data_IF_061827664895
#
_entry.id   IF_061827664895
#
_cell.length_a   1.000
_cell.length_b   1.000
_cell.length_c   1.000
_cell.angle_alpha   90.00
_cell.angle_beta   90.00
_cell.angle_gamma   90.00
#
_symmetry.space_group_name_H-M   'P 1'
#
loop_
_entity.id
_entity.type
_entity.pdbx_description
1 polymer ?
#
# COMPACT_ATOMS: atom_id res chain seq x y z
N UNK A 1 -7.50 28.37 77.34
CA UNK A 1 -8.64 28.57 76.62
C UNK A 1 -8.72 29.29 75.57
N UNK A 2 -7.52 30.40 75.02
CA UNK A 2 -7.54 30.72 73.51
C UNK A 2 -6.86 29.76 72.82
N UNK A 3 -5.94 28.89 73.03
CA UNK A 3 -5.23 28.00 71.73
C UNK A 3 -6.56 26.78 70.99
N UNK A 4 -7.44 25.94 72.00
CA UNK A 4 -8.06 25.50 71.76
C UNK A 4 -9.40 26.16 70.76
N UNK A 5 -9.58 27.40 70.90
CA UNK A 5 -10.75 28.33 70.10
C UNK A 5 -9.84 28.26 68.85
N UNK A 6 -8.98 28.56 68.57
CA UNK A 6 -8.03 28.93 67.64
C UNK A 6 -7.69 27.77 66.65
N UNK A 7 -7.21 26.75 67.50
CA UNK A 7 -7.58 25.08 66.40
C UNK A 7 -8.27 25.10 66.19
N UNK A 8 -9.87 24.94 66.93
CA UNK A 8 -11.31 24.37 66.32
C UNK A 8 -11.76 25.34 65.36
N UNK A 9 -11.33 26.89 65.35
CA UNK A 9 -11.69 27.80 64.02
C UNK A 9 -10.81 27.81 62.71
N UNK A 10 -9.34 27.19 62.81
CA UNK A 10 -8.96 26.69 61.73
C UNK A 10 -8.85 25.59 60.80
N UNK A 11 -9.40 24.33 62.07
CA UNK A 11 -10.35 23.03 61.27
C UNK A 11 -11.54 23.47 60.71
N UNK A 12 -12.03 24.25 61.25
CA UNK A 12 -13.52 24.43 60.78
C UNK A 12 -13.31 25.03 59.36
N UNK A 13 -12.63 26.10 59.23
CA UNK A 13 -11.75 27.27 57.77
C UNK A 13 -11.32 26.08 56.74
N UNK A 14 -10.89 24.72 57.28
CA UNK A 14 -10.77 23.57 56.05
C UNK A 14 -11.48 22.87 55.59
N UNK A 15 -13.01 23.16 56.08
CA UNK A 15 -13.79 22.10 55.79
C UNK A 15 -14.69 22.82 54.77
N UNK A 16 -14.60 24.41 54.89
CA UNK A 16 -15.93 24.89 54.25
C UNK A 16 -15.36 25.54 52.78
N UNK A 17 -13.96 24.79 52.27
CA UNK A 17 -13.40 25.19 50.85
C UNK A 17 -13.86 24.04 49.82
N UNK A 18 -14.64 22.61 50.17
CA UNK A 18 -15.06 21.64 49.29
C UNK A 18 -16.25 21.84 48.95
N UNK A 19 -17.16 22.67 48.39
CA UNK A 19 -18.31 23.21 47.76
C UNK A 19 -18.03 23.99 46.66
N UNK A 20 -17.78 23.64 45.70
CA UNK A 20 -18.16 24.81 44.35
C UNK A 20 -18.21 24.50 43.17
N UNK A 21 -19.22 24.41 42.67
CA UNK A 21 -19.58 23.30 41.62
C UNK A 21 -19.00 24.07 40.21
N UNK A 22 -18.87 22.91 39.24
CA UNK A 22 -19.33 23.27 38.13
C UNK A 22 -19.05 23.42 37.09
N UNK A 23 -18.38 23.31 35.88
CA UNK A 23 -18.39 23.57 34.60
C UNK A 23 -17.83 22.48 33.72
N UNK A 24 -18.74 21.89 32.95
CA UNK A 24 -18.84 21.07 32.12
C UNK A 24 -17.67 20.97 30.86
N UNK A 25 -16.98 20.10 31.22
CA UNK A 25 -16.16 19.93 30.05
C UNK A 25 -16.34 18.25 29.39
N UNK A 26 -17.05 18.38 28.20
CA UNK A 26 -17.74 16.85 27.86
C UNK A 26 -16.27 16.11 27.57
N UNK A 27 -15.70 15.55 28.97
CA UNK A 27 -15.20 14.12 28.07
C UNK A 27 -15.49 12.97 27.35
N UNK A 28 -15.59 12.80 26.44
CA UNK A 28 -16.14 11.82 25.92
C UNK A 28 -15.53 10.80 26.46
N UNK A 29 -16.30 9.80 27.28
CA UNK A 29 -15.52 9.05 27.81
C UNK A 29 -15.66 7.72 26.45
N UNK A 30 -14.16 7.32 26.75
CA UNK A 30 -13.99 5.65 26.11
C UNK A 30 -14.51 4.63 26.23
N UNK A 31 -15.38 4.04 25.96
CA UNK A 31 -16.30 2.75 26.55
C UNK A 31 -15.11 1.48 26.71
N UNK A 32 -14.84 1.43 28.01
CA UNK A 32 -14.25 -0.23 28.52
C UNK A 32 -14.65 -1.15 27.95
N UNK A 33 -14.77 -1.75 26.53
CA UNK A 33 -15.19 -3.14 25.89
C UNK A 33 -14.68 -4.07 26.76
N UNK A 34 -15.93 -4.79 26.84
CA UNK A 34 -15.78 -6.43 28.08
C UNK A 34 -15.25 -7.72 27.04
N UNK A 35 -14.54 -8.14 27.67
CA UNK A 35 -14.23 -9.07 26.41
C UNK A 35 -15.01 -10.57 26.25
N UNK A 36 -15.58 -10.33 25.33
CA UNK A 36 -16.01 -11.72 24.36
C UNK A 36 -17.13 -11.06 23.11
N UNK A 37 -17.15 -11.23 22.14
CA UNK A 37 -18.17 -10.55 21.34
C UNK A 37 -17.56 -10.94 19.44
N UNK A 38 -18.37 -11.39 18.83
CA UNK A 38 -17.75 -12.20 17.31
C UNK A 38 -17.22 -10.71 16.54
N UNK A 39 -16.36 -10.55 15.43
CA UNK A 39 -15.86 -10.31 14.54
C UNK A 39 -16.01 -8.69 14.93
N UNK A 40 -14.99 -7.94 15.20
CA UNK A 40 -15.24 -6.83 15.27
C UNK A 40 -15.24 -5.80 13.74
N UNK A 41 -16.22 -5.39 13.29
CA UNK A 41 -16.51 -4.43 12.21
C UNK A 41 -16.08 -2.97 13.19
N UNK A 42 -15.20 -2.28 12.73
CA UNK A 42 -14.48 -0.89 13.33
C UNK A 42 -14.79 0.20 12.19
N UNK A 43 -16.36 0.87 12.70
CA UNK A 43 -16.31 1.80 11.35
C UNK A 43 -15.33 3.16 11.98
N UNK A 44 -14.19 3.36 10.95
CA UNK A 44 -13.22 4.27 11.29
C UNK A 44 -13.52 5.11 10.44
N UNK A 45 -14.48 5.44 9.96
CA UNK A 45 -15.27 6.95 8.81
C UNK A 45 -16.63 6.66 8.69
N UNK A 46 -17.26 7.49 8.42
CA UNK A 46 -18.35 7.38 7.50
C UNK A 46 -18.94 6.25 6.90
N UNK A 47 -17.95 6.50 5.55
CA UNK A 47 -18.14 6.00 4.39
C UNK A 47 -16.95 4.07 4.42
N UNK A 48 -16.28 4.29 5.00
CA UNK A 48 -14.90 3.31 5.48
C UNK A 48 -15.28 2.35 6.58
N UNK A 49 -15.29 1.09 6.77
CA UNK A 49 -15.25 0.20 7.95
C UNK A 49 -13.84 -0.51 7.76
N UNK A 50 -13.46 -0.37 8.90
CA UNK A 50 -11.85 -1.92 8.86
C UNK A 50 -12.73 -2.99 9.02
N UNK A 51 -12.27 -4.31 8.08
CA UNK A 51 -13.22 -5.44 8.72
C UNK A 51 -11.93 -6.27 8.87
N UNK A 52 -12.16 -7.78 9.04
CA UNK A 52 -11.11 -8.77 9.07
C UNK A 52 -10.81 -8.89 7.59
N UNK A 53 -9.24 -9.75 7.53
CA UNK A 53 -9.42 -10.60 6.45
C UNK A 53 -10.23 -11.30 6.00
N UNK A 54 -9.82 -11.29 4.68
CA UNK A 54 -10.98 -12.94 3.92
C UNK A 54 -10.56 -13.90 4.59
N UNK A 55 -11.77 -14.92 4.69
CA UNK A 55 -11.58 -16.47 5.28
C UNK A 55 -10.45 -16.94 4.68
N UNK A 56 -10.58 -17.41 3.28
CA UNK A 56 -9.26 -17.72 2.73
C UNK A 56 -8.11 -17.20 2.89
N UNK A 57 -8.11 -16.04 2.99
CA UNK A 57 -6.70 -15.53 3.63
C UNK A 57 -6.18 -15.70 4.57
N UNK A 58 -6.94 -15.96 5.87
CA UNK A 58 -6.69 -15.99 7.09
C UNK A 58 -6.36 -17.61 7.07
N UNK A 59 -6.85 -18.52 6.99
CA UNK A 59 -6.42 -19.93 6.62
C UNK A 59 -5.08 -20.21 5.72
N UNK A 60 -4.80 -19.23 4.53
CA UNK A 60 -3.42 -19.72 3.71
C UNK A 60 -2.61 -18.82 4.80
N UNK A 61 -2.58 -17.56 5.76
CA UNK A 61 -1.95 -17.06 6.28
C UNK A 61 -0.86 -17.61 7.17
N UNK A 62 -1.57 -18.57 8.02
CA UNK A 62 -1.39 -19.63 9.34
C UNK A 62 0.07 -20.42 8.40
N UNK A 63 0.16 -20.74 7.18
CA UNK A 63 1.34 -21.48 6.80
C UNK A 63 2.07 -20.45 6.51
N UNK A 64 2.38 -19.03 6.74
CA UNK A 64 3.33 -18.43 6.28
C UNK A 64 3.52 -17.35 7.65
N UNK A 65 2.91 -18.12 8.84
CA UNK A 65 2.92 -17.27 10.10
C UNK A 65 4.61 -17.70 10.70
N UNK A 66 5.28 -18.15 10.76
CA UNK A 66 6.68 -18.96 10.99
C UNK A 66 7.71 -18.01 10.52
N UNK A 67 7.43 -17.59 8.95
CA UNK A 67 8.61 -16.83 8.14
C UNK A 67 8.71 -16.01 9.08
N UNK A 68 10.11 -15.30 8.76
CA UNK A 68 10.84 -14.11 9.42
C UNK A 68 11.56 -13.77 8.28
N UNK A 69 11.46 -13.30 6.64
CA UNK A 69 12.13 -12.99 5.75
C UNK A 69 12.58 -12.23 6.37
N UNK A 70 14.32 -12.28 5.48
CA UNK A 70 15.55 -11.23 5.74
C UNK A 70 15.58 -11.01 3.92
N UNK A 71 15.03 -9.75 3.67
CA UNK A 71 15.30 -8.88 2.22
C UNK A 71 16.85 -8.33 2.39
N UNK A 72 17.48 -7.96 1.18
CA UNK A 72 18.56 -7.51 1.01
C UNK A 72 18.77 -7.05 -0.46
N UNK A 73 18.91 -5.73 -0.57
CA UNK A 73 19.15 -5.50 -2.25
C UNK A 73 20.77 -5.42 -2.54
N UNK A 74 21.32 -6.26 -2.87
CA UNK A 74 22.58 -6.66 -3.38
C UNK A 74 23.26 -5.23 -4.32
N UNK A 75 22.34 -4.90 -5.42
CA UNK A 75 23.12 -4.19 -6.17
C UNK A 75 21.26 -3.03 -6.59
N UNK A 76 21.42 -1.86 -6.74
CA UNK A 76 22.83 -1.21 -6.65
C UNK A 76 23.60 -1.33 -5.14
N UNK A 77 24.70 -0.46 -5.07
CA UNK A 77 25.59 -0.43 -3.39
C UNK A 77 24.98 0.70 -3.69
N UNK A 78 24.73 0.88 -1.54
CA UNK A 78 24.67 2.68 -1.53
C UNK A 78 25.50 3.11 -2.30
N UNK A 79 25.06 4.73 -2.43
CA UNK A 79 25.50 6.18 -2.98
C UNK A 79 26.37 5.23 -4.19
N UNK A 80 26.31 4.24 -5.04
CA UNK A 80 26.58 3.72 -6.03
C UNK A 80 26.12 5.17 -7.36
N UNK A 81 27.22 5.85 -8.38
CA UNK A 81 26.61 6.27 -8.93
C UNK A 81 26.95 5.90 -10.79
N UNK A 82 25.79 5.57 -11.39
CA UNK A 82 25.80 4.63 -12.55
C UNK A 82 26.23 5.84 -13.58
N UNK A 83 26.73 5.57 -14.72
CA UNK A 83 26.83 5.93 -15.80
C UNK A 83 25.83 5.51 -17.30
N UNK A 84 24.66 5.12 -16.77
CA UNK A 84 23.74 4.46 -17.62
C UNK A 84 21.97 5.31 -17.05
N UNK A 85 21.12 5.20 -17.88
CA UNK A 85 19.82 5.31 -17.48
C UNK A 85 18.89 3.95 -17.23
N UNK A 86 19.55 2.95 -17.58
CA UNK A 86 19.48 1.73 -17.24
C UNK A 86 20.24 0.78 -15.78
N UNK A 87 19.27 0.25 -14.87
CA UNK A 87 20.09 -0.39 -13.66
C UNK A 87 19.17 -1.68 -13.83
N UNK A 88 20.46 -2.83 -13.38
CA UNK A 88 20.19 -3.97 -12.95
C UNK A 88 20.08 -4.19 -11.69
N UNK A 89 18.64 -4.68 -10.86
CA UNK A 89 18.76 -4.33 -9.83
C UNK A 89 18.58 -6.04 -9.15
N UNK A 90 19.45 -6.55 -8.13
CA UNK A 90 19.52 -8.22 -7.90
C UNK A 90 19.04 -7.77 -6.31
N UNK A 91 18.46 -8.87 -5.63
CA UNK A 91 17.93 -9.10 -4.72
C UNK A 91 18.58 -10.41 -4.23
N UNK A 92 18.54 -10.21 -2.29
CA UNK A 92 18.40 -12.01 -2.19
C UNK A 92 17.67 -11.66 -0.31
N UNK A 93 16.93 -12.76 -0.51
CA UNK A 93 15.63 -13.39 0.30
C UNK A 93 16.52 -14.45 1.58
N UNK A 94 16.45 -14.46 2.62
CA UNK A 94 16.05 -15.82 3.21
C UNK A 94 15.15 -16.04 3.81
N UNK A 95 14.80 -16.91 4.30
CA UNK A 95 13.64 -17.46 5.28
C UNK A 95 12.33 -17.69 4.42
N UNK A 96 12.18 -17.19 3.69
CA UNK A 96 10.86 -17.33 2.82
C UNK A 96 11.07 -17.57 1.18
N UNK A 97 10.24 -18.40 0.52
CA UNK A 97 10.48 -19.01 -0.92
C UNK A 97 9.45 -18.01 -1.48
N UNK A 98 10.36 -17.61 -2.83
CA UNK A 98 9.95 -16.38 -3.69
C UNK A 98 9.94 -17.20 -4.91
N UNK A 99 8.57 -17.20 -5.48
CA UNK A 99 8.26 -17.96 -6.57
C UNK A 99 6.65 -17.14 -7.31
N UNK A 100 6.21 -17.59 -8.21
CA UNK A 100 4.74 -17.76 -8.40
C UNK A 100 4.18 -18.85 -9.33
N UNK A 101 2.76 -18.65 -8.34
CA UNK A 101 2.06 -20.12 -9.22
C UNK A 101 1.91 -19.90 -10.69
N UNK A 102 2.10 -21.01 -11.26
CA UNK A 102 1.96 -20.81 -12.74
C UNK A 102 0.62 -20.61 -13.37
N UNK A 103 -0.47 -21.01 -11.90
CA UNK A 103 -2.13 -21.56 -12.51
C UNK A 103 -3.15 -20.20 -11.86
N UNK A 104 -2.33 -19.74 -10.42
CA UNK A 104 -3.44 -19.25 -9.74
C UNK A 104 -2.78 -17.39 -9.89
N UNK A 105 -1.11 -17.49 -11.03
CA UNK A 105 -0.40 -16.18 -10.88
C UNK A 105 -0.33 -15.11 -9.66
N UNK A 106 -0.21 -16.70 -8.63
CA UNK A 106 -0.01 -15.31 -7.06
C UNK A 106 1.25 -16.49 -6.45
N UNK A 107 2.12 -16.01 -5.40
CA UNK A 107 2.82 -16.48 -4.52
C UNK A 107 4.13 -15.19 -4.17
N UNK A 108 4.49 -15.39 -2.86
CA UNK A 108 5.51 -14.65 -1.76
C UNK A 108 5.93 -14.23 -3.10
N UNK A 109 6.51 -12.81 -2.93
CA UNK A 109 7.48 -12.12 -3.76
C UNK A 109 7.63 -10.85 -3.11
N UNK A 110 8.86 -10.41 -3.91
CA UNK A 110 9.37 -9.11 -3.20
C UNK A 110 8.29 -7.73 -3.96
N UNK A 111 7.86 -6.95 -2.85
CA UNK A 111 7.70 -4.83 -3.53
C UNK A 111 8.66 -4.70 -3.73
N UNK A 112 8.83 -4.06 -5.15
CA UNK A 112 10.12 -3.23 -4.67
C UNK A 112 9.57 -1.77 -5.35
N UNK A 113 10.02 -0.87 -5.02
CA UNK A 113 9.61 0.51 -5.24
C UNK A 113 10.82 1.77 -5.73
N UNK A 114 10.85 2.43 -6.49
CA UNK A 114 11.97 2.84 -7.21
C UNK A 114 10.99 4.16 -6.93
N UNK A 115 11.98 5.42 -6.26
CA UNK A 115 11.24 6.61 -5.94
C UNK A 115 10.34 6.66 -4.85
N UNK A 116 9.21 7.62 -5.84
CA UNK A 116 7.54 7.71 -5.42
C UNK A 116 6.82 6.33 -6.31
N UNK A 117 7.19 5.77 -7.29
CA UNK A 117 6.40 4.60 -7.98
C UNK A 117 5.87 3.89 -7.57
N UNK A 118 4.52 3.39 -8.15
CA UNK A 118 3.79 2.28 -7.89
C UNK A 118 5.29 1.15 -7.62
N UNK A 119 5.20 0.52 -6.85
CA UNK A 119 5.51 -1.20 -7.00
C UNK A 119 5.65 -2.01 -7.99
N UNK A 120 6.77 -2.54 -8.00
CA UNK A 120 6.45 -3.48 -9.08
C UNK A 120 6.58 -4.96 -8.64
N UNK A 121 6.31 -6.15 -8.61
CA UNK A 121 6.47 -7.34 -8.20
C UNK A 121 7.68 -8.02 -8.70
N UNK A 122 8.14 -8.81 -7.85
CA UNK A 122 9.22 -9.53 -8.37
C UNK A 122 9.20 -10.87 -7.63
N UNK A 123 8.84 -12.06 -8.65
CA UNK A 123 8.51 -13.38 -8.26
C UNK A 123 10.00 -14.40 -8.36
N UNK A 124 10.97 -13.93 -8.92
CA UNK A 124 12.10 -14.44 -9.76
C UNK A 124 13.42 -13.78 -9.19
N UNK A 125 14.43 -14.39 -8.15
CA UNK A 125 15.61 -13.39 -7.96
C UNK A 125 16.56 -13.92 -8.37
N UNK A 126 16.42 -15.20 -9.44
CA UNK A 126 17.73 -15.49 -10.21
C UNK A 126 18.08 -14.75 -11.62
N UNK A 127 16.93 -14.00 -11.54
CA UNK A 127 17.65 -12.95 -12.89
C UNK A 127 17.13 -11.01 -12.19
N UNK A 128 17.67 -10.04 -12.44
CA UNK A 128 18.18 -9.11 -12.07
C UNK A 128 16.31 -8.06 -12.63
N UNK A 129 15.95 -7.93 -11.76
CA UNK A 129 15.07 -6.45 -11.98
C UNK A 129 16.04 -5.80 -13.14
N UNK A 130 15.26 -5.09 -14.64
CA UNK A 130 15.87 -4.02 -15.04
C UNK A 130 14.89 -2.83 -15.09
N UNK A 131 15.86 -2.11 -14.55
CA UNK A 131 14.64 -0.74 -14.22
C UNK A 131 15.32 0.18 -15.45
N UNK A 132 14.57 1.18 -16.18
CA UNK A 132 14.85 1.38 -17.64
C UNK A 132 14.21 3.00 -17.49
N UNK A 133 15.15 3.87 -18.34
CA UNK A 133 14.73 5.21 -18.53
C UNK A 133 14.49 6.03 -16.82
N UNK A 134 16.02 5.83 -16.15
CA UNK A 134 16.01 6.57 -14.82
C UNK A 134 16.36 8.11 -15.46
N UNK A 135 15.68 8.95 -14.83
CA UNK A 135 16.37 10.07 -14.63
C UNK A 135 17.82 10.52 -13.99
N UNK A 136 18.74 11.32 -14.56
CA UNK A 136 19.53 12.05 -14.11
C UNK A 136 19.26 12.53 -12.52
N UNK A 137 19.75 12.08 -11.61
CA UNK A 137 19.67 12.55 -10.19
C UNK A 137 19.59 11.09 -9.46
N UNK A 138 19.09 11.71 -7.95
CA UNK A 138 19.36 11.08 -7.00
C UNK A 138 18.26 10.06 -6.74
N UNK A 139 18.17 8.71 -6.44
CA UNK A 139 16.68 7.50 -6.71
C UNK A 139 17.11 6.60 -5.09
N UNK A 140 16.02 6.02 -4.55
CA UNK A 140 16.15 5.59 -3.48
C UNK A 140 15.20 4.49 -3.64
N UNK A 141 15.12 3.22 -3.87
CA UNK A 141 15.40 1.79 -3.65
C UNK A 141 14.61 1.08 -2.48
N UNK A 142 13.37 0.51 -2.72
CA UNK A 142 13.03 0.20 -1.55
C UNK A 142 12.88 -1.20 -1.54
N UNK A 143 13.01 -2.16 -1.14
CA UNK A 143 12.13 -3.80 -1.23
C UNK A 143 11.18 -4.05 0.05
N UNK A 144 10.40 -4.77 0.06
CA UNK A 144 10.16 -5.67 1.31
C UNK A 144 9.32 -6.88 0.80
N UNK A 145 9.80 -7.71 1.75
CA UNK A 145 9.29 -9.25 0.97
C UNK A 145 7.25 -9.15 1.79
N UNK A 146 6.32 -10.10 0.96
CA UNK A 146 5.07 -9.49 0.40
C UNK A 146 4.34 -10.82 0.60
N UNK A 147 3.46 -11.16 1.03
CA UNK A 147 2.02 -12.63 0.98
C UNK A 147 1.81 -12.59 -0.11
N UNK A 148 1.15 -13.98 -0.84
CA UNK A 148 0.63 -14.08 -2.24
C UNK A 148 -0.59 -13.13 -2.51
N UNK A 149 -1.23 -12.53 -1.34
CA UNK A 149 -2.38 -11.62 -1.08
C UNK A 149 -1.19 -10.27 -1.11
N UNK A 150 -0.55 -9.69 -1.41
CA UNK A 150 0.46 -8.50 -0.92
C UNK A 150 0.26 -7.85 0.38
N UNK A 151 0.04 -8.26 1.45
CA UNK A 151 -0.16 -8.17 2.53
C UNK A 151 1.65 -8.78 2.89
N UNK A 152 2.73 -7.19 3.21
CA UNK A 152 3.94 -6.85 3.73
C UNK A 152 4.27 -7.88 5.11
N UNK A 153 5.39 -8.48 5.08
CA UNK A 153 5.90 -8.87 6.53
C UNK A 153 6.37 -8.21 7.02
N UNK A 154 6.11 -7.61 8.67
CA UNK A 154 6.28 -6.30 9.45
C UNK A 154 7.45 -6.78 10.40
N UNK A 155 8.40 -8.26 9.93
CA UNK A 155 9.22 -8.02 10.71
C UNK A 155 10.72 -7.06 10.99
N UNK A 156 11.30 -7.31 11.58
CA UNK A 156 12.81 -7.04 11.33
C UNK A 156 13.80 -7.97 10.26
N UNK A 157 14.58 -7.05 9.04
CA UNK A 157 14.78 -7.79 8.11
C UNK A 157 14.37 -7.98 6.93
N UNK A 158 12.69 -8.01 6.76
CA UNK A 158 12.25 -7.82 5.62
C UNK A 158 11.85 -6.79 4.96
N UNK A 159 12.25 -5.47 4.81
CA UNK A 159 12.31 -4.43 4.14
C UNK A 159 14.06 -4.10 4.50
N UNK A 160 14.30 -3.34 3.12
CA UNK A 160 15.56 -3.47 2.50
C UNK A 160 15.66 -1.88 1.76
N UNK A 161 16.37 -0.85 1.97
CA UNK A 161 16.72 0.42 1.17
C UNK A 161 17.97 0.94 0.56
N UNK A 162 18.07 1.31 -0.21
CA UNK A 162 19.11 1.34 -0.61
C UNK A 162 19.13 3.01 -1.79
N UNK A 163 20.18 3.56 -1.36
CA UNK A 163 19.87 5.44 -2.47
C UNK A 163 21.42 5.16 -3.03
N UNK A 164 20.70 5.43 -4.52
CA UNK A 164 22.07 5.30 -5.45
C UNK A 164 21.77 6.82 -6.38
N UNK A 165 22.75 6.76 -7.85
CA UNK A 165 22.90 8.08 -8.30
C UNK A 165 22.61 7.92 -9.96
N UNK A 166 21.57 8.28 -10.79
CA UNK A 166 22.29 8.46 -12.33
C UNK A 166 22.67 9.37 -12.45
N UNK A 167 24.25 9.54 -12.93
CA UNK A 167 24.90 10.31 -13.85
C UNK A 167 25.76 11.39 -12.46
N UNK A 168 24.45 12.06 -11.55
CA UNK A 168 25.06 13.06 -10.69
C UNK A 168 24.08 12.46 -9.71
N UNK A 169 24.60 13.48 -8.14
CA UNK A 169 23.39 13.28 -7.35
C UNK A 169 22.87 14.63 -7.31
N UNK A 170 21.58 14.18 -6.90
CA UNK A 170 20.95 15.49 -6.31
C UNK A 170 19.35 15.41 -5.00
N UNK A 171 19.07 16.25 -4.71
CA UNK A 171 18.28 16.36 -3.49
C UNK A 171 16.97 15.47 -3.85
N UNK A 172 16.33 15.15 -5.14
CA UNK A 172 15.37 14.60 -4.82
C UNK A 172 15.21 13.26 -4.42
N UNK A 173 14.31 12.52 -3.91
CA UNK A 173 14.06 11.29 -4.12
C UNK A 173 15.27 10.74 -2.84
N UNK A 174 15.52 11.40 -2.29
CA UNK A 174 16.67 11.52 -1.03
C UNK A 174 16.08 11.41 0.18
N UNK A 175 15.74 10.62 1.22
CA UNK A 175 14.84 10.73 2.32
C UNK A 175 15.80 10.58 3.37
N UNK A 176 15.78 11.74 3.99
CA UNK A 176 16.34 12.47 5.52
C UNK A 176 16.48 10.89 6.27
N UNK A 177 17.72 10.45 6.94
CA UNK A 177 18.10 9.42 6.91
C UNK A 177 17.35 9.06 8.94
N UNK A 178 17.91 10.59 9.38
CA UNK A 178 17.10 10.61 10.90
C UNK A 178 15.42 10.99 11.05
N UNK A 179 14.68 11.48 9.84
CA UNK A 179 13.31 11.67 9.78
C UNK A 179 12.79 10.26 9.51
N UNK A 180 11.29 9.70 9.92
CA UNK A 180 10.51 8.99 9.35
C UNK A 180 10.67 8.97 8.19
N UNK A 181 10.29 7.67 7.46
CA UNK A 181 10.17 7.50 5.95
C UNK A 181 8.09 6.50 5.92
N UNK A 182 7.62 6.73 5.24
CA UNK A 182 6.32 6.37 4.98
C UNK A 182 6.41 5.70 3.79
N UNK A 183 6.52 4.30 3.05
CA UNK A 183 6.63 3.66 1.92
C UNK A 183 5.03 3.50 1.87
N UNK A 184 4.21 4.26 0.40
CA UNK A 184 3.05 3.59 0.08
C UNK A 184 3.16 2.36 -0.17
N UNK A 185 2.37 1.30 0.22
CA UNK A 185 3.11 -0.10 -0.69
C UNK A 185 1.57 -0.42 -1.67
N UNK A 186 -0.12 -0.30 -0.94
CA UNK A 186 -0.97 -0.53 -1.67
C UNK A 186 -2.02 0.50 -0.93
N UNK A 187 -3.63 0.78 -1.43
CA UNK A 187 -3.76 -0.03 -3.15
C UNK A 187 -3.46 0.51 -4.16
N UNK A 188 -3.38 -0.17 -5.38
CA UNK A 188 -2.74 0.34 -6.50
C UNK A 188 -3.75 -0.67 -7.21
N UNK A 189 -4.37 -0.05 -8.93
CA UNK A 189 -4.55 -0.69 -10.04
C UNK A 189 -5.65 -0.62 -9.86
N UNK A 190 -6.47 -2.06 -10.09
CA UNK A 190 -7.72 -2.33 -9.99
C UNK A 190 -8.08 -3.38 -9.17
N UNK A 191 -8.64 -3.40 -8.54
CA UNK A 191 -10.03 -4.28 -7.81
C UNK A 191 -11.03 -4.25 -8.58
N UNK A 192 -10.92 -6.37 -8.37
CA UNK A 192 -12.20 -6.85 -8.10
C UNK A 192 -13.49 -7.28 -7.00
N UNK A 193 -12.88 -7.07 -5.85
CA UNK A 193 -13.48 -7.47 -4.83
C UNK A 193 -13.29 -6.64 -3.42
N UNK A 194 -14.11 -6.27 -2.68
CA UNK A 194 -13.86 -6.06 -1.01
C UNK A 194 -13.56 -7.47 -0.38
N UNK A 195 -13.23 -6.74 0.96
CA UNK A 195 -12.51 -5.76 1.29
C UNK A 195 -11.24 -5.45 0.00
N UNK A 196 -10.94 -4.14 0.60
CA UNK A 196 -9.79 -3.99 -0.24
C UNK A 196 -8.52 -3.62 0.80
N UNK A 197 -7.45 -4.31 0.58
CA UNK A 197 -6.21 -4.23 1.57
C UNK A 197 -5.25 -2.50 1.66
N UNK A 198 -4.99 -2.26 2.53
CA UNK A 198 -4.21 -0.90 2.70
C UNK A 198 -3.11 -1.20 3.31
N UNK A 199 -1.89 -1.29 3.04
CA UNK A 199 -0.69 -1.48 3.66
C UNK A 199 0.62 -0.17 3.31
N UNK A 200 1.28 -0.60 4.05
CA UNK A 200 2.27 1.02 4.06
C UNK A 200 3.54 0.52 4.89
N UNK A 201 4.64 0.31 4.84
CA UNK A 201 6.07 0.18 5.60
C UNK A 201 6.31 1.58 5.83
N UNK A 202 6.67 1.47 7.39
CA UNK A 202 7.50 2.80 8.27
C UNK A 202 8.65 2.29 8.68
N UNK A 203 10.23 3.38 8.13
CA UNK A 203 11.46 2.98 8.69
C UNK A 203 11.45 4.54 9.25
N UNK A 204 12.87 3.97 10.27
CA UNK A 204 13.22 5.00 10.96
C UNK A 204 11.95 5.91 11.88
N UNK A 205 10.62 4.73 12.33
CA UNK A 205 9.37 6.17 12.54
C UNK A 205 9.62 5.55 14.07
N UNK A 206 10.08 6.10 15.29
CA UNK A 206 9.46 5.36 17.15
C UNK A 206 8.77 4.48 16.63
N UNK A 207 9.17 3.13 17.36
CA UNK A 207 7.97 2.05 17.58
C UNK A 207 7.31 2.32 18.90
N UNK A 208 6.39 2.06 18.64
CA UNK A 208 5.41 1.92 19.50
C UNK A 208 5.35 0.81 20.28
N UNK A 209 6.68 0.00 20.87
CA UNK A 209 6.78 -1.16 21.40
C UNK A 209 7.09 -0.87 23.31
N UNK A 210 5.97 -0.42 23.81
CA UNK A 210 5.78 -0.56 25.02
C UNK A 210 5.54 0.84 25.76
N UNK A 211 4.84 1.70 25.16
CA UNK A 211 4.30 2.95 25.75
C UNK A 211 3.33 2.59 26.54
N UNK A 212 2.34 1.69 26.68
CA UNK A 212 1.26 1.15 27.56
C UNK A 212 1.87 1.63 29.07
N UNK A 213 3.07 1.29 29.34
CA UNK A 213 2.98 1.05 31.00
C UNK A 213 3.72 2.91 31.82
N UNK A 214 4.25 3.83 31.15
CA UNK A 214 4.94 4.72 31.39
C UNK A 214 3.92 6.31 31.20
N UNK A 215 3.58 6.66 32.03
CA UNK A 215 2.52 8.01 31.80
C UNK A 215 3.04 9.06 31.95
N UNK A 216 4.71 9.42 31.62
CA UNK A 216 5.94 10.07 31.07
C UNK A 216 6.70 10.01 30.14
N UNK A 217 5.97 8.67 29.57
CA UNK A 217 6.92 8.65 28.30
C UNK A 217 6.65 9.60 26.97
N UNK A 218 7.76 10.11 26.10
CA UNK A 218 7.72 11.33 25.61
C UNK A 218 7.78 10.75 24.08
N UNK A 219 7.81 9.74 23.83
CA UNK A 219 7.90 8.72 22.09
C UNK A 219 7.00 9.47 21.95
N UNK A 220 6.98 10.18 20.48
CA UNK A 220 6.34 10.56 19.20
C UNK A 220 5.12 9.62 18.78
N UNK A 221 4.26 9.37 19.33
CA UNK A 221 3.25 8.54 18.66
C UNK A 221 2.95 9.10 17.40
N UNK A 222 3.61 8.17 16.49
CA UNK A 222 3.83 8.02 14.49
C UNK A 222 2.50 8.13 14.55
N UNK A 223 1.60 8.64 13.58
CA UNK A 223 0.65 8.79 13.10
C UNK A 223 0.66 8.79 11.36
N UNK A 224 -0.95 8.14 10.44
CA UNK A 224 -0.67 8.28 9.44
C UNK A 224 -1.91 8.81 9.10
N UNK A 225 -2.37 9.70 8.52
CA UNK A 225 -3.52 10.56 8.04
C UNK A 225 -3.85 9.19 6.42
N UNK A 226 -4.81 8.68 6.58
CA UNK A 226 -5.14 8.16 5.37
C UNK A 226 -6.51 9.05 4.45
N UNK A 227 -6.62 9.39 3.67
CA UNK A 227 -7.78 10.08 2.91
C UNK A 227 -8.15 9.38 1.64
N UNK A 228 -9.72 8.86 1.51
CA UNK A 228 -10.24 8.23 0.74
C UNK A 228 -11.31 9.36 0.05
N UNK A 229 -11.30 9.17 -1.42
CA UNK A 229 -12.40 9.99 -1.84
C UNK A 229 -13.22 10.98 -0.97
N UNK A 230 -12.14 11.79 -0.28
CA UNK A 230 -12.59 13.27 0.79
C UNK A 230 -12.67 13.04 2.11
N UNK A 231 -12.59 11.35 2.19
CA UNK A 231 -13.13 10.93 3.74
C UNK A 231 -11.72 10.82 4.04
N UNK A 232 -11.56 11.59 5.47
CA UNK A 232 -9.81 11.07 6.21
C UNK A 232 -9.78 10.57 7.62
N UNK A 233 -9.64 9.55 7.80
CA UNK A 233 -8.85 8.99 9.32
C UNK A 233 -7.87 8.83 9.55
N UNK A 234 -7.29 8.48 11.05
CA UNK A 234 -6.00 8.20 11.53
C UNK A 234 -5.58 6.66 11.59
N UNK A 235 -4.98 6.45 11.08
CA UNK A 235 -3.97 5.44 11.56
C UNK A 235 -2.60 5.15 12.56
N UNK A 236 -3.21 4.43 13.61
CA UNK A 236 -1.96 4.34 14.44
C UNK A 236 -1.78 2.86 14.86
N UNK A 237 -1.87 1.95 13.85
CA UNK A 237 -1.35 0.77 14.00
C UNK A 237 -0.33 0.55 13.03
N UNK A 238 0.89 -0.04 13.19
CA UNK A 238 1.81 -0.23 11.55
C UNK A 238 1.16 -1.94 11.50
N UNK A 239 0.15 -1.82 10.55
CA UNK A 239 -0.04 -3.15 10.45
C UNK A 239 -0.75 -3.03 8.74
N UNK A 240 -1.26 -4.22 8.12
CA UNK A 240 -2.05 -4.18 7.13
C UNK A 240 -3.36 -4.07 7.74
N UNK A 241 -4.03 -3.46 6.72
CA UNK A 241 -5.90 -3.06 7.18
C UNK A 241 -6.99 -3.39 5.86
N UNK A 242 -7.66 -4.29 5.86
CA UNK A 242 -8.81 -4.32 5.35
C UNK A 242 -9.94 -3.70 5.12
N UNK A 243 -10.39 -2.66 4.39
CA UNK A 243 -11.21 -2.09 3.95
C UNK A 243 -12.67 -2.20 3.30
N UNK A 244 -13.76 -2.14 3.23
CA UNK A 244 -14.80 -2.09 2.59
C UNK A 244 -15.38 -0.42 2.66
N UNK A 245 -16.83 -0.08 1.70
CA UNK A 245 -16.95 1.01 1.38
C UNK A 245 -16.64 1.93 0.23
N UNK A 246 -15.64 0.86 -0.66
CA UNK A 246 -15.42 1.52 -2.35
C UNK A 246 -16.76 1.59 -3.06
N UNK A 247 -16.53 2.83 -3.96
CA UNK A 247 -17.71 2.81 -5.07
C UNK A 247 -17.22 2.58 -6.08
N UNK A 248 -17.90 1.64 -7.09
CA UNK A 248 -17.15 1.16 -8.36
C UNK A 248 -16.86 2.39 -9.03
N UNK A 249 -15.65 1.95 -9.65
CA UNK A 249 -15.03 2.87 -10.78
C UNK A 249 -13.68 3.86 -9.80
N UNK A 250 -13.24 5.19 -10.44
CA UNK A 250 -12.03 5.52 -10.06
C UNK A 250 -12.54 6.12 -8.27
N UNK A 251 -11.53 5.49 -7.17
CA UNK A 251 -11.08 6.03 -6.66
C UNK A 251 -9.93 6.33 -6.18
N UNK A 252 -9.88 7.53 -5.12
CA UNK A 252 -7.92 8.11 -4.82
C UNK A 252 -8.34 7.82 -3.28
N UNK A 253 -6.78 7.49 -3.34
CA UNK A 253 -6.47 6.80 -1.36
C UNK A 253 -4.91 8.33 -1.44
N UNK A 254 -5.41 8.61 -0.44
CA UNK A 254 -3.81 9.35 -0.08
C UNK A 254 -3.65 8.96 1.34
N UNK A 255 -2.01 8.94 1.58
CA UNK A 255 -1.58 8.62 2.61
C UNK A 255 -0.61 10.03 3.06
N UNK A 256 -0.54 10.50 4.25
CA UNK A 256 0.12 11.38 4.95
C UNK A 256 1.00 11.08 6.59
N UNK A 257 2.38 10.83 6.40
CA UNK A 257 3.02 10.23 7.72
C UNK A 257 2.88 12.08 8.55
N UNK A 258 2.33 12.13 9.61
CA UNK A 258 2.04 13.09 10.62
C UNK A 258 3.14 13.52 11.80
N UNK A 259 3.33 14.44 12.12
CA UNK A 259 3.92 14.99 12.94
C UNK A 259 3.04 15.32 14.53
N UNK A 260 4.13 15.05 15.79
CA UNK A 260 3.20 15.45 16.91
C UNK A 260 1.83 16.34 16.62
N UNK A 261 2.22 17.70 16.02
CA UNK A 261 0.53 18.30 16.00
C UNK A 261 0.04 18.61 14.76
N UNK A 262 -0.22 17.16 14.07
CA UNK A 262 -1.45 16.46 13.45
C UNK A 262 -0.71 17.39 11.89
N UNK A 263 0.51 17.58 11.84
CA UNK A 263 0.44 18.38 9.90
C UNK A 263 1.56 17.28 9.28
N UNK A 264 1.32 17.30 8.44
CA UNK A 264 2.45 16.32 7.58
C UNK A 264 3.62 16.47 7.60
N UNK A 265 4.35 15.59 8.26
CA UNK A 265 5.52 15.60 8.04
C UNK A 265 6.56 15.76 7.22
N UNK A 266 7.56 16.40 6.64
CA UNK A 266 8.22 16.64 5.63
C UNK A 266 9.21 15.86 5.50
N UNK A 267 9.24 14.83 4.57
CA UNK A 267 10.17 14.08 4.31
C UNK A 267 9.87 13.39 2.67
N UNK A 268 11.16 12.95 2.20
CA UNK A 268 10.76 12.55 0.79
C UNK A 268 9.67 11.22 0.82
N UNK A 269 9.19 10.93 0.13
CA UNK A 269 7.99 10.11 -0.19
C UNK A 269 6.81 9.84 1.52
N UNK A 270 6.74 11.28 2.49
CA UNK A 270 5.94 10.95 3.63
C UNK A 270 4.68 11.34 2.78
N UNK A 271 4.36 11.88 1.64
CA UNK A 271 2.85 11.79 1.26
C UNK A 271 3.04 11.59 -0.16
N UNK A 272 1.96 10.60 -0.54
CA UNK A 272 1.63 9.88 -2.08
C UNK A 272 0.64 10.01 -1.70
N UNK A 273 -0.07 10.30 -2.60
CA UNK A 273 -1.45 9.78 -3.15
C UNK A 273 -1.40 8.85 -5.01
N UNK A 274 -2.57 7.92 -4.53
CA UNK A 274 -3.01 7.07 -6.12
C UNK A 274 -4.10 7.05 -6.40
N UNK A 275 -4.19 6.55 -7.49
CA UNK A 275 -5.88 6.29 -8.12
C UNK A 275 -5.75 4.70 -8.18
N UNK A 276 -7.19 4.40 -8.24
CA UNK A 276 -7.12 3.16 -7.64
C UNK A 276 -8.63 2.67 -8.40
N UNK A 277 -8.84 1.38 -9.28
CA UNK A 277 -10.17 1.35 -10.30
C UNK A 277 -10.90 0.26 -9.26
N UNK A 278 -12.12 0.51 -8.95
CA UNK A 278 -12.88 -0.63 -8.18
C UNK A 278 -14.11 -1.27 -9.29
N UNK A 279 -13.52 -2.26 -9.69
CA UNK A 279 -15.00 -3.17 -10.62
C UNK A 279 -15.02 -4.49 -9.50
N UNK A 280 -16.28 -4.31 -9.33
CA UNK A 280 -16.68 -5.56 -8.56
C UNK A 280 -16.85 -6.39 -9.64
N UNK A 281 -17.00 -7.74 -8.80
CA UNK A 281 -17.09 -9.17 -9.57
C UNK A 281 -16.09 -9.67 -10.70
N UNK A 282 -14.55 -8.91 -10.02
CA UNK A 282 -13.55 -9.92 -11.33
C UNK A 282 -13.05 -10.87 -11.01
N UNK A 283 -12.29 -11.13 -11.87
CA UNK A 283 -12.26 -12.41 -11.79
C UNK A 283 -11.10 -12.84 -12.12
N UNK A 284 -10.20 -12.08 -12.09
CA UNK A 284 -8.51 -12.60 -11.30
C UNK A 284 -8.34 -12.97 -10.16
N UNK A 285 -7.19 -14.31 -9.75
CA UNK A 285 -7.55 -14.74 -8.55
C UNK A 285 -8.05 -14.31 -7.43
N UNK A 286 -7.05 -13.36 -7.34
CA UNK A 286 -7.12 -12.21 -5.53
C UNK A 286 -8.69 -12.38 -5.49
N UNK A 287 -9.50 -11.70 -6.74
CA UNK A 287 -10.59 -11.34 -6.07
C UNK A 287 -11.45 -12.65 -6.27
N UNK A 288 -11.50 -13.67 -6.53
CA UNK A 288 -11.53 -14.64 -6.31
C UNK A 288 -11.51 -15.41 -4.73
N UNK A 289 -10.32 -15.47 -4.41
CA UNK A 289 -10.26 -15.41 -2.96
C UNK A 289 -10.51 -14.63 -2.29
N UNK A 290 -10.60 -13.38 -2.23
CA UNK A 290 -11.36 -12.60 -1.69
C UNK A 290 -13.30 -12.45 -1.47
N UNK A 291 -13.37 -12.90 -2.03
CA UNK A 291 -14.77 -13.24 -2.29
C UNK A 291 -15.17 -15.11 -1.92
N UNK A 292 -14.20 -15.73 -1.37
CA UNK A 292 -14.36 -16.86 -0.89
C UNK A 292 -14.64 -18.29 -2.34
N UNK A 293 -14.60 -17.54 -3.48
CA UNK A 293 -14.72 -18.74 -4.48
C UNK A 293 -13.80 -19.34 -4.76
N UNK A 294 -12.84 -19.53 -3.86
CA UNK A 294 -11.81 -20.26 -4.34
C UNK A 294 -11.48 -20.64 -3.01
N UNK A 295 -10.85 -22.06 -2.57
CA UNK A 295 -11.46 -22.46 -0.93
C UNK A 295 -9.82 -22.05 -0.98
N UNK A 296 -8.88 -22.56 0.57
CA UNK A 296 -7.96 -22.25 0.91
C UNK A 296 -6.72 -23.93 0.40
N UNK A 297 -7.62 -24.56 0.22
CA UNK A 297 -7.09 -25.85 -0.37
C UNK A 297 -6.59 -26.01 -1.82
N UNK A 298 -7.75 -25.31 -2.80
CA UNK A 298 -7.47 -25.09 -3.99
C UNK A 298 -6.26 -24.15 -4.14
N UNK A 299 -6.42 -22.83 -3.03
CA UNK A 299 -5.45 -22.06 -3.64
C UNK A 299 -4.34 -22.30 -2.14
N UNK A 300 -3.85 -23.52 -2.22
CA UNK A 300 -2.71 -23.80 -1.61
C UNK A 300 -1.19 -23.50 -1.87
N UNK A 301 -1.28 -23.90 -3.18
CA UNK A 301 -0.59 -23.55 -4.25
C UNK A 301 0.32 -22.63 -3.72
N UNK A 302 -0.57 -21.26 -3.91
CA UNK A 302 0.42 -19.77 -3.51
C UNK A 302 1.25 -19.96 -2.59
N UNK A 303 1.24 -20.51 -1.37
CA UNK A 303 1.87 -20.23 -0.24
C UNK A 303 2.93 -21.63 0.13
N UNK A 304 2.81 -22.92 -0.62
CA UNK A 304 4.03 -23.83 -0.55
C UNK A 304 3.46 -24.53 -1.82
N UNK A 305 4.82 -24.04 -2.67
CA UNK A 305 5.18 -24.66 -3.81
C UNK A 305 5.37 -25.82 -4.10
N UNK A 306 5.38 -27.09 -3.23
CA UNK A 306 5.34 -28.47 -3.45
C UNK A 306 4.36 -28.99 -3.05
N UNK A 307 3.12 -28.30 -2.78
CA UNK A 307 1.57 -28.82 -2.55
C UNK A 307 1.19 -29.48 -3.75
N UNK A 308 0.60 -30.75 -3.54
CA UNK A 308 0.29 -31.46 -4.68
C UNK A 308 -1.05 -31.80 -4.34
N UNK A 309 -2.43 -30.92 -4.81
CA UNK A 309 -3.72 -31.05 -4.65
C UNK A 309 -4.13 -32.20 -4.71
N UNK A 310 -4.65 -32.80 -3.89
CA UNK A 310 -5.22 -34.39 -3.52
C UNK A 310 -6.68 -34.38 -4.45
N UNK A 311 -6.38 -35.45 -5.43
CA UNK A 311 -7.86 -35.47 -5.99
C UNK A 311 -8.99 -35.59 -5.17
N UNK A 312 -9.94 -34.27 -5.64
CA UNK A 312 -11.66 -35.01 -4.77
C UNK A 312 -11.80 -36.52 -4.73
N UNK A 313 -11.68 -36.85 -4.18
CA UNK A 313 -12.46 -37.95 -3.74
C UNK A 313 -14.22 -37.84 -4.64
N UNK A 314 -14.49 -38.05 -5.30
CA UNK A 314 -15.80 -38.57 -5.84
C UNK A 314 -16.32 -39.08 -5.04
N UNK A 315 -17.63 -38.21 -3.80
CA UNK A 315 -17.90 -39.05 -3.40
C UNK A 315 -19.04 -39.82 -4.23
N UNK A 316 -19.19 -41.27 -3.74
CA UNK A 316 -19.79 -42.34 -5.02
C UNK A 316 -20.93 -41.86 -4.72
N UNK A 317 -21.75 -41.26 -5.59
CA UNK A 317 -23.14 -41.59 -6.16
C UNK A 317 -23.70 -41.99 -5.21
N UNK A 318 -24.80 -41.75 -4.65
CA UNK A 318 -25.82 -42.62 -3.92
C UNK A 318 -26.36 -43.57 -5.15
N UNK A 319 -26.02 -44.84 -5.07
CA UNK A 319 -27.05 -45.40 -6.39
C UNK A 319 -28.36 -45.48 -5.58
N UNK A 320 -28.99 -45.07 -6.89
CA UNK A 320 -30.53 -45.07 -6.39
C UNK A 320 -31.03 -46.54 -5.95
N UNK A 321 -31.40 -46.56 -4.92
CA UNK A 321 -32.45 -47.49 -3.80
C UNK A 321 -33.67 -48.37 -4.85
N UNK A 322 -33.20 -49.14 -5.42
CA UNK A 322 -34.62 -49.46 -6.42
C UNK A 322 -35.62 -49.96 -5.18
N UNK A 323 -36.34 -49.23 -5.68
CA UNK A 323 -38.03 -49.05 -4.69
C UNK A 323 -38.57 -50.22 -5.45
N UNK A 324 -38.63 -51.40 -4.77
CA UNK A 324 -39.29 -52.53 -5.41
C UNK A 324 -40.98 -52.57 -5.72
N UNK A 325 -40.93 -52.15 -6.73
CA UNK A 325 -42.47 -51.91 -6.96
C UNK A 325 -43.28 -53.41 -6.95
N UNK A 326 -44.25 -53.73 -6.83
CA UNK A 326 -44.97 -55.23 -6.78
C UNK A 326 -45.34 -55.47 -8.27
N UNK A 327 -45.54 -56.48 -8.69
CA UNK A 327 -45.58 -57.42 -10.02
C UNK A 327 -46.66 -57.20 -10.24
N UNK A 328 -47.19 -56.83 -11.82
CA UNK A 328 -48.71 -57.33 -12.14
C UNK A 328 -48.89 -58.93 -12.51
N UNK A 329 -49.74 -59.03 -12.52
CA UNK A 329 -50.58 -60.51 -13.05
C UNK A 329 -50.88 -60.48 -14.41
N UNK A 330 -50.95 -61.33 -15.28
CA UNK A 330 -50.88 -61.37 -16.73
C UNK A 330 -52.27 -60.85 -17.54
N UNK A 331 -52.29 -60.87 -18.65
CA UNK A 331 -52.78 -60.13 -19.77
C UNK A 331 -54.49 -61.48 -20.17
N UNK A 332 -55.47 -60.78 -20.55
CA UNK A 332 -56.17 -61.76 -21.51
C UNK A 332 -55.53 -61.58 -22.88
N UNK A 333 -55.74 -61.97 -24.00
CA UNK A 333 -55.66 -61.55 -25.34
C UNK A 333 -57.07 -61.01 -25.73
N UNK A 334 -56.88 -59.72 -26.76
CA UNK A 334 -58.34 -60.23 -27.56
C UNK A 334 -57.43 -59.20 -28.78
N UNK A 335 -57.57 -60.58 -29.99
CA UNK A 335 -57.45 -59.67 -31.39
C UNK A 335 -56.97 -58.42 -32.71
N UNK A 336 -56.06 -59.25 -33.29
CA UNK A 336 -55.61 -58.77 -34.38
C UNK A 336 -56.87 -58.59 -35.94
N UNK A 337 -56.35 -57.24 -36.33
CA UNK A 337 -56.91 -57.36 -37.89
C UNK A 337 -55.66 -56.37 -38.31
N UNK A 338 -54.42 -56.87 -39.35
CA UNK A 338 -54.62 -56.97 -40.94
C UNK A 338 -54.05 -55.91 -41.28
N UNK A 339 -52.96 -55.26 -41.10
CA UNK A 339 -52.13 -55.22 -42.64
C UNK A 339 -52.47 -53.96 -43.90
N UNK A 340 -51.72 -53.30 -44.54
CA UNK A 340 -51.21 -53.74 -45.20
C UNK A 340 -49.56 -52.59 -45.85
N UNK A 341 -48.98 -52.93 -45.77
CA UNK A 341 -47.04 -52.58 -46.86
C UNK A 341 -46.76 -51.27 -46.59
N UNK A 342 -44.99 -51.54 -46.22
CA UNK A 342 -43.99 -50.73 -46.86
C UNK A 342 -43.75 -50.27 -48.18
N UNK A 343 -43.37 -49.57 -48.70
CA UNK A 343 -42.05 -49.22 -48.91
C UNK A 343 -41.38 -47.89 -49.12
N UNK A 344 -39.78 -48.00 -48.51
CA UNK A 344 -38.49 -47.67 -48.97
C UNK A 344 -38.90 -46.36 -50.12
N UNK A 345 -37.49 -45.64 -50.10
CA UNK A 345 -36.88 -44.83 -50.80
C UNK A 345 -36.72 -43.26 -51.74
N UNK A 346 -35.97 -42.62 -51.50
CA UNK A 346 -35.07 -41.93 -52.35
C UNK A 346 -35.63 -40.29 -52.31
N UNK A 347 -34.77 -38.92 -52.10
CA UNK A 347 -34.54 -38.27 -52.96
C UNK A 347 -34.86 -37.19 -53.68
N UNK A 348 -34.16 -35.88 -53.17
CA UNK A 348 -33.82 -34.92 -54.50
C UNK A 348 -33.57 -33.47 -53.18
N UNK A 349 -32.33 -33.21 -53.61
CA UNK A 349 -31.24 -32.71 -54.69
C UNK A 349 -31.47 -31.59 -55.18
N UNK A 350 -30.56 -30.67 -54.78
CA UNK A 350 -30.70 -29.13 -55.37
C UNK A 350 -29.20 -28.45 -54.84
N UNK A 351 -27.73 -28.82 -55.66
CA UNK A 351 -27.32 -27.74 -55.86
C UNK A 351 -27.21 -27.01 -56.66
N UNK A 352 -26.05 -26.25 -57.45
CA UNK A 352 -24.46 -25.93 -57.35
C UNK A 352 -23.75 -24.79 -56.92
N UNK A 353 -22.53 -24.97 -56.55
CA UNK A 353 -21.11 -24.66 -56.98
C UNK A 353 -20.66 -23.27 -57.75
N UNK A 354 -19.54 -22.98 -57.67
CA UNK A 354 -18.26 -22.97 -57.37
C UNK A 354 -17.62 -21.69 -56.77
N UNK A 355 -16.58 -21.94 -55.83
CA UNK A 355 -15.36 -22.24 -56.34
C UNK A 355 -14.36 -20.64 -56.96
N UNK A 356 -13.10 -20.23 -56.18
CA UNK A 356 -12.19 -19.54 -56.84
C UNK A 356 -11.04 -19.15 -55.68
N UNK A 357 -9.86 -19.51 -56.29
CA UNK A 357 -8.98 -18.96 -55.32
C UNK A 357 -8.01 -18.02 -56.03
N UNK A 358 -7.62 -16.95 -55.45
CA UNK A 358 -6.52 -16.39 -55.59
C UNK A 358 -5.30 -15.83 -54.79
N UNK A 359 -3.97 -15.84 -54.82
CA UNK A 359 -2.98 -16.09 -54.03
C UNK A 359 -2.99 -14.59 -52.96
N UNK A 360 -1.99 -14.28 -52.59
CA UNK A 360 -1.89 -12.57 -52.10
C UNK A 360 -0.41 -12.31 -52.80
N UNK A 361 -0.38 -10.98 -53.05
CA UNK A 361 0.96 -9.97 -53.42
C UNK A 361 0.33 -8.45 -53.08
N UNK A 362 1.70 -7.79 -52.95
CA UNK A 362 1.52 -6.82 -51.84
C UNK A 362 1.50 -5.33 -52.25
N UNK A 363 0.93 -4.21 -50.80
CA UNK A 363 1.09 -3.41 -50.64
C UNK A 363 1.50 -2.62 -49.17
N UNK A 364 3.28 -1.77 -49.43
CA UNK A 364 3.86 -1.25 -48.28
C UNK A 364 3.06 0.11 -48.55
N UNK A 365 3.00 1.09 -47.51
CA UNK A 365 2.77 1.64 -46.04
C UNK A 365 2.30 2.64 -46.08
N UNK A 366 1.41 2.93 -44.95
CA UNK A 366 0.77 4.24 -44.92
C UNK A 366 2.00 5.54 -44.86
N UNK A 367 1.76 6.45 -45.34
CA UNK A 367 2.06 7.87 -46.17
C UNK A 367 2.70 8.75 -44.57
N UNK A 368 3.87 9.36 -44.14
CA UNK A 368 4.09 10.54 -43.68
C UNK A 368 3.27 11.66 -43.69
N UNK A 369 2.71 12.64 -42.89
CA UNK A 369 2.11 13.52 -42.77
C UNK A 369 3.63 14.26 -43.31
N UNK A 370 2.96 15.44 -44.43
CA UNK A 370 3.92 16.54 -44.60
C UNK A 370 3.67 17.63 -43.71
N UNK A 371 5.09 18.51 -43.50
CA UNK A 371 4.82 19.75 -43.54
C UNK A 371 3.66 20.55 -43.79
N UNK A 372 2.59 21.30 -42.77
CA UNK A 372 2.08 22.56 -43.27
C UNK A 372 2.84 23.68 -42.99
N UNK A 373 2.99 24.80 -43.49
CA UNK A 373 3.82 26.42 -43.40
C UNK A 373 3.26 26.83 -42.60
N UNK A 374 4.35 27.62 -41.71
CA UNK A 374 4.02 29.18 -41.16
C UNK A 374 3.38 30.01 -41.75
N UNK A 375 2.44 29.92 -41.45
CA UNK A 375 2.32 31.79 -41.36
C UNK A 375 3.19 32.89 -40.70
N UNK A 376 3.60 34.28 -41.26
CA UNK A 376 4.31 35.27 -40.60
C UNK A 376 3.82 35.81 -39.47
N UNK A 377 4.81 36.60 -38.62
CA UNK A 377 4.86 37.47 -37.76
C UNK A 377 3.94 38.59 -38.30
N UNK A 378 2.62 39.21 -37.61
CA UNK A 378 2.16 40.77 -36.93
C UNK A 378 2.71 41.35 -35.83
N UNK A 379 3.52 42.08 -35.76
CA UNK A 379 4.13 43.10 -34.76
C UNK A 379 2.99 43.37 -34.00
N UNK A 380 2.82 43.57 -32.05
CA UNK A 380 2.01 44.19 -31.62
C UNK A 380 3.04 44.50 -30.22
N UNK A 381 2.92 45.51 -29.85
CA UNK A 381 3.98 46.62 -29.34
C UNK A 381 4.96 45.89 -27.52
N UNK A 382 6.00 46.60 -27.89
CA UNK A 382 6.79 46.50 -27.20
C UNK A 382 6.09 47.41 -25.61
N UNK A 383 5.80 46.85 -24.57
CA UNK A 383 5.44 47.38 -23.52
C UNK A 383 6.82 47.67 -22.55
N UNK A 384 7.38 49.12 -23.01
CA UNK A 384 8.66 49.82 -22.35
C UNK A 384 8.22 49.50 -20.72
N UNK A 385 9.09 49.20 -19.62
CA UNK A 385 9.13 48.94 -18.66
C UNK A 385 9.36 50.25 -18.05
N UNK A 386 8.81 51.40 -17.08
CA UNK A 386 8.97 51.97 -16.91
C UNK A 386 10.41 52.32 -15.68
N UNK A 387 11.70 52.82 -15.40
CA UNK A 387 12.26 52.49 -14.71
C UNK A 387 11.79 52.58 -12.93
N UNK A 388 12.14 51.58 -12.65
CA UNK A 388 12.04 51.50 -11.00
C UNK A 388 13.12 51.95 -10.30
N UNK A 389 12.61 53.78 -9.74
CA UNK A 389 13.83 54.07 -8.86
C UNK A 389 13.79 53.40 -7.48
N UNK A 390 14.93 53.09 -7.58
CA UNK A 390 15.71 52.14 -6.63
C UNK A 390 15.70 53.37 -5.30
N UNK A 391 15.28 53.01 -4.32
CA UNK A 391 16.08 53.98 -3.12
C UNK A 391 17.29 53.69 -2.66
N UNK A 392 18.16 54.62 -2.86
CA UNK A 392 19.73 54.83 -2.10
C UNK A 392 19.18 54.40 -0.70
N UNK A 393 19.88 53.22 -0.63
CA UNK A 393 20.18 53.01 1.24
C UNK A 393 21.73 53.30 1.46
N UNK A 394 21.33 54.45 2.27
CA UNK A 394 22.68 55.00 2.86
C UNK A 394 23.42 54.11 3.85
N UNK A 395 24.96 53.78 3.88
CA UNK A 395 25.36 52.44 4.54
C UNK A 395 25.85 53.82 6.39
N UNK A 396 25.05 52.80 6.71
CA UNK A 396 25.02 52.93 8.22
C UNK A 396 26.18 52.66 8.86
N UNK A 397 27.40 53.59 9.32
CA UNK A 397 28.51 53.23 9.95
C UNK A 397 28.53 52.90 10.94
N UNK A 398 28.60 51.16 11.37
CA UNK A 398 29.15 51.07 12.57
C UNK A 398 30.15 51.59 12.99
N UNK A 399 30.18 51.98 14.67
CA UNK A 399 30.98 52.49 15.26
C UNK A 399 31.67 51.15 16.03
N UNK A 400 33.33 51.32 15.67
CA UNK A 400 34.17 50.45 16.67
C UNK A 400 34.33 50.25 18.36
N UNK A 401 34.38 49.46 18.76
CA UNK A 401 34.25 49.57 20.20
C UNK A 401 35.67 50.07 20.58
N UNK A 402 36.04 50.96 21.50
CA UNK A 402 36.52 51.84 22.28
C UNK A 402 36.94 50.84 23.59
N UNK A 403 38.24 50.44 23.36
CA UNK A 403 39.27 49.71 24.82
C UNK A 403 38.99 50.62 25.40
N UNK A 404 38.61 50.36 26.75
CA UNK A 404 39.28 51.02 27.75
C UNK A 404 39.98 50.67 29.03
N UNK A 405 41.11 50.44 28.63
CA UNK A 405 42.52 50.41 29.94
C UNK A 405 42.66 51.07 30.43
N UNK A 406 42.59 51.07 32.16
CA UNK A 406 42.73 52.04 32.98
C UNK A 406 44.12 51.90 33.33
N UNK A 407 44.93 52.78 34.23
CA UNK A 407 45.97 52.62 34.69
C UNK A 407 46.34 52.16 35.83
N UNK A 408 47.27 50.92 36.11
CA UNK A 408 48.12 50.09 37.71
C UNK A 408 49.34 50.03 37.37
N UNK A 409 49.75 51.04 38.24
CA UNK A 409 51.45 51.67 39.12
C UNK A 409 52.19 50.88 39.46
N UNK A 410 53.39 50.30 39.26
CA UNK A 410 54.74 50.34 40.37
C UNK A 410 55.62 49.33 39.93
N UNK A 411 56.70 49.88 39.31
CA UNK A 411 58.10 49.70 40.23
C UNK A 411 58.91 48.10 40.11
N UNK A 412 59.90 48.70 39.51
CA UNK A 412 61.48 48.08 39.63
C UNK A 412 61.80 46.41 39.72
N UNK A 413 63.05 45.89 39.35
CA UNK A 413 64.23 46.34 39.44
C UNK A 413 65.22 45.66 38.30
N UNK A 414 66.02 46.32 37.75
CA UNK A 414 67.21 45.85 36.69
C UNK A 414 68.04 43.92 36.98
N UNK A 415 68.63 43.97 35.69
CA UNK A 415 69.76 43.44 35.39
C UNK A 415 70.32 43.57 34.26
N UNK A 416 71.64 44.37 34.61
CA UNK A 416 73.10 44.30 33.51
C UNK A 416 72.52 44.79 31.73
N UNK A 417 73.34 45.44 30.90
CA UNK A 417 74.54 46.24 31.25
C UNK A 417 74.54 47.91 31.05
#
# INVERSE_FOLDING_TARGET
MRLTIFRCLVTLVLVLTLTGCGQKADSQEVPSIPRNSPQKISQISQQFSEVSPPQVIQELKLSLENYRPQVKIVTPQPDEVIQDTQVAVSFQTKDIPIFKDSQLELGPHLHVIVDNEPYIAVYDLNQPLILSDLSPGTHTLRAFASRPWHESFKNEGAYAQTTFHIFTETDENNPEPSLPVLTYSRPQGTYGAEPILLDFYLTNAPVHLAAEDNPNDTISDWRIRCTINNESFILDRWQPIYLQGFKPGKNWVKLEFLDNQGNPLKNAFNTTARVINYQPNGKDTLSRIVRGELSADEARRIVDPNYTAKEPLTEPIPTPSIETTPSPQPIPETQIPETPVEPETAAQQETPKSEELIEPSPSLPPTLPEIIDSPASETQPEIVPAPVTVPSVVPETTPIPEEQEKPGEYKVTTMED
#
